data_IF_690518492476
#
_entry.id   IF_690518492476
#
_cell.length_a   1.000
_cell.length_b   1.000
_cell.length_c   1.000
_cell.angle_alpha   90.00
_cell.angle_beta   90.00
_cell.angle_gamma   90.00
#
_symmetry.space_group_name_H-M   'P 1'
#
loop_
_entity.id
_entity.type
_entity.pdbx_description
1 polymer ?
#
# COMPACT_ATOMS: atom_id res chain seq x y z
N UNK A 1 16.51 0.28 10.67
CA UNK A 1 16.72 -1.10 11.20
C UNK A 1 15.79 -1.96 9.79
N UNK A 2 16.25 -2.17 8.75
CA UNK A 2 15.46 -2.84 8.04
C UNK A 2 14.43 -4.25 8.37
N UNK A 3 13.53 -3.92 9.01
CA UNK A 3 12.61 -5.34 9.67
C UNK A 3 11.78 -4.42 8.36
N UNK A 4 10.94 -5.78 8.44
CA UNK A 4 9.54 -5.95 7.85
C UNK A 4 8.83 -6.11 8.99
N UNK A 5 7.59 -5.47 8.95
CA UNK A 5 6.28 -5.26 10.02
C UNK A 5 5.11 -4.99 9.05
N UNK A 6 3.89 -5.42 9.53
CA UNK A 6 2.13 -5.45 8.96
C UNK A 6 2.25 -4.27 9.96
N UNK A 7 1.40 -3.30 9.30
CA UNK A 7 1.22 -2.32 10.16
C UNK A 7 -0.72 -2.28 9.97
N UNK A 8 -1.63 -2.67 11.05
CA UNK A 8 -3.24 -1.53 10.77
C UNK A 8 -2.81 -0.42 10.12
N UNK A 9 -4.35 0.09 9.49
CA UNK A 9 -4.28 0.97 9.00
C UNK A 9 -4.97 2.40 10.11
N UNK A 10 -5.69 1.82 11.18
CA UNK A 10 -5.98 2.30 11.74
C UNK A 10 -5.16 3.27 12.79
N UNK A 11 -3.60 2.81 12.83
CA UNK A 11 -2.41 3.10 13.21
C UNK A 11 -1.94 4.43 12.55
N UNK A 12 -2.19 4.89 11.00
CA UNK A 12 -1.63 5.47 10.60
C UNK A 12 -2.57 6.93 10.38
N UNK A 13 -2.53 8.05 10.32
CA UNK A 13 -2.87 9.24 10.04
C UNK A 13 -2.46 9.09 8.48
N UNK A 14 -1.70 9.31 7.93
CA UNK A 14 -1.11 9.68 6.90
C UNK A 14 0.04 8.95 6.59
N UNK A 15 -0.11 8.84 4.67
CA UNK A 15 1.00 8.52 3.99
C UNK A 15 1.47 9.56 2.78
N UNK A 16 2.67 9.91 3.17
CA UNK A 16 2.92 10.49 1.51
C UNK A 16 4.03 9.55 1.25
N UNK A 17 4.12 9.66 -0.46
CA UNK A 17 4.39 8.16 -1.08
C UNK A 17 4.89 9.38 -2.60
N UNK A 18 6.50 8.71 -2.16
CA UNK A 18 7.26 9.65 -3.24
C UNK A 18 7.21 9.06 -5.02
N UNK A 19 7.23 9.92 -5.93
CA UNK A 19 6.54 9.04 -7.13
C UNK A 19 8.12 8.80 -7.49
N UNK A 20 7.86 7.51 -8.13
CA UNK A 20 8.52 6.27 -9.02
C UNK A 20 10.16 7.51 -9.46
N UNK A 21 11.42 7.05 -9.48
CA UNK A 21 12.26 8.07 -10.09
C UNK A 21 12.93 6.90 -10.60
N UNK A 22 13.72 5.73 -10.52
CA UNK A 22 14.38 4.66 -10.69
C UNK A 22 13.54 3.36 -10.56
N UNK A 23 15.03 2.11 -11.32
CA UNK A 23 13.87 0.95 -11.24
C UNK A 23 13.51 0.48 -9.78
N UNK A 24 14.08 0.53 -8.53
CA UNK A 24 14.11 0.39 -7.43
C UNK A 24 13.02 0.50 -7.33
N UNK A 25 12.03 1.46 -7.38
CA UNK A 25 10.66 2.13 -6.99
C UNK A 25 9.77 0.81 -7.51
N UNK A 26 9.98 0.40 -8.26
CA UNK A 26 8.99 -1.08 -9.26
C UNK A 26 9.26 -2.09 -8.03
N UNK A 27 10.07 -2.06 -7.08
CA UNK A 27 10.13 -3.24 -6.11
C UNK A 27 9.43 -2.91 -4.43
N UNK A 28 10.79 -1.42 -4.48
CA UNK A 28 10.16 -0.99 -3.05
C UNK A 28 10.19 0.67 -2.99
N UNK A 29 8.73 1.07 -3.16
CA UNK A 29 8.61 2.61 -3.03
C UNK A 29 8.51 3.12 -1.58
N UNK A 30 9.30 4.51 -1.85
CA UNK A 30 9.90 5.56 -0.73
C UNK A 30 8.52 5.61 -0.29
N UNK A 31 8.24 6.20 1.11
CA UNK A 31 6.84 6.96 2.13
C UNK A 31 7.29 7.33 3.14
N UNK A 32 6.84 8.60 3.37
CA UNK A 32 6.97 9.00 5.12
C UNK A 32 5.62 8.82 5.60
N UNK A 33 5.68 7.99 6.62
CA UNK A 33 4.58 7.60 7.71
C UNK A 33 4.38 8.69 8.48
N UNK A 34 3.36 9.13 8.78
CA UNK A 34 2.49 9.95 10.01
C UNK A 34 1.49 9.14 10.83
N UNK A 35 1.88 8.85 12.04
CA UNK A 35 1.33 7.67 12.77
C UNK A 35 0.05 8.39 13.65
N UNK A 36 -0.57 7.99 13.54
CA UNK A 36 -1.90 8.52 14.63
C UNK A 36 -1.49 8.85 15.70
N UNK A 37 -0.46 8.78 16.52
CA UNK A 37 -0.13 9.58 17.77
C UNK A 37 0.89 10.68 17.60
N UNK A 38 0.91 11.10 16.15
CA UNK A 38 1.82 12.12 15.49
C UNK A 38 3.04 11.92 15.42
N UNK A 39 3.48 10.49 15.92
CA UNK A 39 5.29 10.48 15.21
C UNK A 39 5.02 10.56 13.86
N UNK A 40 6.31 10.54 12.89
CA UNK A 40 6.74 10.80 12.03
C UNK A 40 7.92 9.33 11.60
N UNK A 41 8.13 8.35 10.68
CA UNK A 41 8.81 7.33 10.26
C UNK A 41 8.68 7.55 9.03
N UNK A 42 10.57 7.44 8.28
CA UNK A 42 10.37 7.00 6.97
C UNK A 42 11.08 5.77 6.54
N UNK A 43 10.00 5.05 5.29
CA UNK A 43 9.52 3.80 5.30
C UNK A 43 9.77 3.51 3.80
N UNK A 44 9.63 1.70 3.56
CA UNK A 44 9.46 1.13 2.19
C UNK A 44 8.00 0.28 1.93
N UNK A 45 7.50 0.65 0.87
CA UNK A 45 6.17 -0.14 0.63
C UNK A 45 6.10 -1.13 -0.74
N UNK A 46 6.24 -2.47 0.07
CA UNK A 46 6.79 -3.48 -1.30
C UNK A 46 5.76 -2.95 -2.61
N UNK A 47 6.09 -2.88 -3.44
CA UNK A 47 5.57 -1.97 -4.23
C UNK A 47 4.69 -3.29 -5.80
N UNK A 48 5.01 -4.38 -5.41
CA UNK A 48 4.66 -5.71 -5.89
C UNK A 48 3.56 -6.31 -4.83
N UNK A 49 2.60 -7.11 -5.22
CA UNK A 49 2.07 -8.66 -4.56
C UNK A 49 2.87 -9.41 -4.46
N UNK A 50 3.27 -10.31 -3.49
CA UNK A 50 4.00 -11.09 -3.82
C UNK A 50 4.04 -12.27 -4.43
N UNK A 51 4.67 -13.12 -4.92
CA UNK A 51 4.61 -13.96 -6.36
C UNK A 51 4.69 -13.39 -7.73
N UNK A 52 5.02 -12.29 -8.00
CA UNK A 52 4.98 -11.32 -9.11
C UNK A 52 6.23 -11.62 -9.70
N UNK A 53 7.43 -11.93 -8.78
CA UNK A 53 8.59 -12.69 -9.25
C UNK A 53 8.71 -13.64 -10.37
N UNK A 54 7.74 -14.85 -10.17
CA UNK A 54 7.82 -15.80 -10.59
C UNK A 54 6.73 -16.14 -12.00
N UNK A 55 5.85 -14.52 -12.09
CA UNK A 55 4.80 -14.54 -13.02
C UNK A 55 5.95 -14.82 -14.56
N UNK A 56 5.30 -15.39 -15.32
CA UNK A 56 5.95 -15.73 -16.80
C UNK A 56 6.05 -13.99 -17.63
N UNK A 57 4.84 -13.52 -17.20
CA UNK A 57 4.69 -11.77 -17.62
C UNK A 57 5.92 -11.01 -17.14
N UNK A 58 6.82 -10.34 -17.62
CA UNK A 58 7.71 -9.19 -17.41
C UNK A 58 7.01 -7.42 -16.25
N UNK A 59 5.99 -7.27 -17.25
CA UNK A 59 5.37 -6.44 -16.95
C UNK A 59 5.09 -6.36 -16.12
N UNK A 60 4.46 -7.73 -14.97
CA UNK A 60 4.06 -7.95 -13.89
C UNK A 60 5.42 -7.92 -12.46
N UNK A 61 6.48 -8.08 -13.40
CA UNK A 61 7.73 -8.30 -12.70
C UNK A 61 8.19 -6.84 -12.49
N UNK A 62 7.76 -6.34 -13.55
CA UNK A 62 8.43 -4.56 -13.22
C UNK A 62 7.45 -3.68 -12.75
N UNK A 63 5.91 -4.44 -12.19
CA UNK A 63 4.73 -3.74 -11.46
C UNK A 63 4.53 -2.71 -12.54
N UNK A 64 4.84 -2.67 -13.87
CA UNK A 64 3.60 -2.33 -15.10
C UNK A 64 2.26 -2.03 -14.89
N UNK A 65 1.71 -2.96 -14.16
CA UNK A 65 0.80 -3.85 -14.46
C UNK A 65 0.29 -4.37 -13.44
N UNK A 66 -1.28 -4.67 -13.14
CA UNK A 66 -1.80 -5.38 -11.72
C UNK A 66 -2.84 -6.49 -12.49
N UNK A 67 -2.65 -7.28 -12.22
CA UNK A 67 -3.36 -9.01 -12.72
C UNK A 67 -3.89 -9.76 -11.64
N UNK A 68 -5.24 -9.92 -11.53
CA UNK A 68 -6.03 -10.69 -11.03
C UNK A 68 -6.37 -11.96 -11.47
N UNK A 69 -5.56 -13.15 -10.60
CA UNK A 69 -5.59 -14.40 -11.07
C UNK A 69 -6.49 -14.95 -10.13
N UNK A 70 -7.30 -15.84 -10.68
CA UNK A 70 -8.73 -16.94 -10.36
C UNK A 70 -8.00 -17.88 -9.61
N UNK A 71 -7.79 -17.94 -8.73
CA UNK A 71 -8.13 -19.83 -8.25
C UNK A 71 -9.06 -20.04 -7.57
N UNK A 72 -8.99 -21.44 -7.39
CA UNK A 72 -10.36 -21.97 -6.89
C UNK A 72 -10.76 -21.72 -4.97
N UNK A 73 -9.15 -21.02 -4.88
CA UNK A 73 -9.22 -20.51 -3.49
C UNK A 73 -10.13 -18.78 -3.22
N UNK A 74 -10.05 -18.46 -4.39
CA UNK A 74 -10.21 -16.90 -4.59
C UNK A 74 -9.08 -16.03 -5.46
N UNK A 75 -9.34 -14.72 -5.68
CA UNK A 75 -9.16 -13.85 -6.28
C UNK A 75 -7.02 -13.78 -5.52
N UNK A 76 -6.27 -13.69 -6.27
CA UNK A 76 -5.06 -13.22 -5.44
C UNK A 76 -4.73 -12.30 -6.64
N UNK A 77 -4.07 -10.73 -6.45
CA UNK A 77 -3.27 -9.88 -7.11
C UNK A 77 -1.74 -10.79 -7.49
N UNK A 78 -1.24 -10.32 -8.69
CA UNK A 78 -0.17 -10.65 -9.25
C UNK A 78 0.30 -9.09 -9.68
N UNK A 79 1.86 -8.80 -9.83
CA UNK A 79 2.27 -7.12 -10.06
C UNK A 79 2.02 -5.65 -9.32
N UNK A 80 1.67 -4.60 -10.17
CA UNK A 80 1.55 -3.45 -9.02
C UNK A 80 0.57 -3.63 -8.00
N UNK A 81 1.25 -2.81 -6.63
CA UNK A 81 -0.06 -2.99 -5.75
C UNK A 81 -1.07 -1.88 -5.87
N UNK A 82 -2.36 -2.27 -5.66
CA UNK A 82 -3.82 -0.98 -5.65
C UNK A 82 -4.22 -0.86 -4.15
N UNK A 83 -4.58 0.22 -3.80
CA UNK A 83 -4.96 0.63 -2.96
C UNK A 83 -6.60 0.12 -3.34
N UNK A 84 -7.83 0.14 -2.71
CA UNK A 84 -9.11 0.29 -3.26
C UNK A 84 -9.91 0.94 -2.10
N UNK A 85 -11.05 2.05 -2.32
CA UNK A 85 -11.98 2.53 -1.51
C UNK A 85 -13.09 2.20 -2.05
N UNK A 86 -14.29 2.73 -1.34
CA UNK A 86 -15.38 2.31 -2.28
C UNK A 86 -15.85 3.09 -2.70
N UNK A 87 -14.96 4.03 -3.87
CA UNK A 87 -15.53 4.77 -5.33
C UNK A 87 -14.12 4.10 -6.08
N UNK A 88 -12.79 3.91 -5.79
CA UNK A 88 -12.39 3.65 -6.79
C UNK A 88 -11.27 2.83 -6.47
N UNK A 89 -9.91 2.15 -7.18
CA UNK A 89 -9.02 1.47 -6.91
C UNK A 89 -7.50 2.90 -7.40
N UNK A 90 -6.63 2.87 -6.66
CA UNK A 90 -5.41 3.56 -6.96
C UNK A 90 -4.00 3.08 -7.13
N UNK A 91 -3.15 2.96 -8.08
CA UNK A 91 -2.28 2.42 -8.03
C UNK A 91 -1.09 2.95 -7.30
N UNK A 92 -0.59 2.13 -6.85
CA UNK A 92 0.48 2.45 -5.39
C UNK A 92 1.29 3.92 -5.76
N UNK A 93 1.76 3.77 -7.12
CA UNK A 93 2.78 4.33 -7.78
C UNK A 93 2.14 5.94 -8.48
N UNK A 94 0.97 5.77 -8.91
CA UNK A 94 0.07 6.84 -9.20
C UNK A 94 -0.53 7.32 -7.74
N UNK A 95 -0.51 7.05 -6.38
CA UNK A 95 -0.94 8.13 -5.16
C UNK A 95 0.50 8.38 -4.52
N UNK A 96 -0.29 9.45 -4.37
CA UNK A 96 0.88 10.48 -3.74
C UNK A 96 0.34 10.89 -2.13
N UNK A 97 -0.77 10.97 -1.56
CA UNK A 97 -1.11 11.45 -0.56
C UNK A 97 -2.07 10.34 0.45
N UNK A 98 -2.34 9.77 0.98
CA UNK A 98 -3.27 9.05 1.72
C UNK A 98 -3.30 9.75 3.37
N UNK A 99 -4.83 10.17 3.30
CA UNK A 99 -5.04 10.65 4.88
C UNK A 99 -6.19 9.73 5.43
N UNK A 100 -6.22 9.00 6.49
CA UNK A 100 -7.39 8.40 7.11
C UNK A 100 -8.08 9.50 8.17
N UNK A 101 -9.14 8.97 8.20
CA UNK A 101 -9.55 10.48 9.31
C UNK A 101 -9.58 9.90 10.94
N UNK A 102 -9.22 10.54 11.71
CA UNK A 102 -9.44 10.41 13.30
C UNK A 102 -10.28 9.52 13.52
N UNK A 103 -9.80 7.72 14.11
CA UNK A 103 -11.52 7.28 14.81
C UNK A 103 -11.76 7.86 15.77
N UNK A 104 -13.22 8.82 15.78
CA UNK A 104 -13.76 8.99 16.68
C UNK A 104 -14.38 7.88 17.73
N UNK A 105 -13.90 8.25 19.00
CA UNK A 105 -14.21 7.35 19.97
C UNK A 105 -15.54 7.91 20.29
N UNK A 106 -16.68 7.54 19.49
CA UNK A 106 -18.11 7.67 19.66
C UNK A 106 -18.19 6.91 20.74
N UNK A 107 -18.20 7.23 22.21
CA UNK A 107 -18.67 6.89 23.07
C UNK A 107 -19.94 7.52 23.49
N UNK A 108 -21.07 7.62 23.09
CA UNK A 108 -22.37 8.11 23.56
C UNK A 108 -22.56 7.33 24.93
N UNK A 109 -22.53 7.86 25.70
CA UNK A 109 -22.80 7.81 26.95
C UNK A 109 -24.23 7.73 27.10
N UNK A 110 -25.14 6.42 26.91
CA UNK A 110 -26.14 5.75 27.43
C UNK A 110 -26.36 5.89 28.89
N UNK A 111 -26.60 7.19 29.28
CA UNK A 111 -27.17 7.48 30.82
C UNK A 111 -28.49 7.17 31.02
#
# INVERSE_FOLDING_TARGET
>A
NGRYVWVPFMRIARIEIDPPTDLRDAVWTAATFTWSNGAQTVGLIPTRYPGSVDAADDTLKLARRTEWINSGSGDFPLGQRMFTSGEADYPLMDARVIEFDAVSDDNTDHG
#
